data_IF_960556595260
#
_entry.id   IF_960556595260
#
_cell.length_a   1.000
_cell.length_b   1.000
_cell.length_c   1.000
_cell.angle_alpha   90.00
_cell.angle_beta   90.00
_cell.angle_gamma   90.00
#
_symmetry.space_group_name_H-M   'P 1'
#
loop_
_entity.id
_entity.type
_entity.pdbx_description
1 polymer ?
#
# COMPACT_ATOMS: atom_id res chain seq x y z
N UNK A 1 -55.64 66.58 29.32
CA UNK A 1 -56.00 67.06 27.96
C UNK A 1 -55.69 64.70 27.43
N UNK A 2 -56.51 64.36 27.26
CA UNK A 2 -56.06 62.66 27.28
C UNK A 2 -55.75 62.68 25.77
N UNK A 3 -54.46 61.73 26.42
CA UNK A 3 -53.91 60.77 25.12
C UNK A 3 -53.92 59.16 25.35
N UNK A 4 -54.02 59.02 23.93
CA UNK A 4 -55.06 57.29 24.32
C UNK A 4 -53.56 56.71 23.34
N UNK A 5 -53.42 55.34 23.92
CA UNK A 5 -52.50 54.38 23.53
C UNK A 5 -53.04 54.00 21.84
N UNK A 6 -51.71 53.49 21.18
CA UNK A 6 -51.65 52.91 19.83
C UNK A 6 -50.39 51.62 20.09
N UNK A 7 -51.28 50.11 19.67
CA UNK A 7 -50.09 49.79 20.10
C UNK A 7 -50.40 49.10 18.39
N UNK A 8 -49.19 48.76 17.87
CA UNK A 8 -48.81 47.90 16.57
C UNK A 8 -48.86 46.55 16.71
N UNK A 9 -49.68 45.44 16.13
CA UNK A 9 -49.69 44.37 16.27
C UNK A 9 -48.53 44.18 15.12
N UNK A 10 -47.93 43.57 14.90
CA UNK A 10 -46.77 42.26 13.90
C UNK A 10 -47.30 41.42 13.99
N UNK A 11 -48.13 40.86 12.64
CA UNK A 11 -48.23 39.98 12.09
C UNK A 11 -47.11 39.09 12.08
N UNK A 12 -46.57 38.01 12.01
CA UNK A 12 -45.33 37.16 11.59
C UNK A 12 -46.14 36.06 10.89
N UNK A 13 -46.23 36.03 9.67
CA UNK A 13 -46.33 34.99 8.34
C UNK A 13 -45.37 33.91 8.75
N UNK A 14 -45.40 32.95 9.24
CA UNK A 14 -44.93 31.71 9.03
C UNK A 14 -44.88 30.88 7.57
N UNK A 15 -43.72 30.80 7.03
CA UNK A 15 -43.95 30.41 5.25
C UNK A 15 -42.76 29.17 6.27
N UNK A 16 -43.41 27.91 6.38
CA UNK A 16 -42.64 26.76 6.07
C UNK A 16 -42.04 26.34 4.83
N UNK A 17 -40.96 26.76 5.33
CA UNK A 17 -39.28 26.17 4.16
C UNK A 17 -39.49 24.54 4.12
N UNK A 18 -39.61 24.23 3.03
CA UNK A 18 -39.94 22.55 3.10
C UNK A 18 -38.62 22.39 1.59
N UNK A 19 -37.49 21.46 1.73
CA UNK A 19 -36.68 21.28 0.94
C UNK A 19 -34.87 21.92 1.92
N UNK A 20 -34.21 20.88 1.59
CA UNK A 20 -34.06 19.63 1.04
C UNK A 20 -32.57 19.08 0.95
N UNK A 21 -32.19 17.80 1.01
CA UNK A 21 -30.90 17.22 1.60
C UNK A 21 -30.78 16.28 2.14
N UNK A 22 -31.36 15.14 2.21
CA UNK A 22 -30.53 13.59 2.90
C UNK A 22 -29.56 13.78 2.49
N UNK A 23 -28.16 13.79 2.95
CA UNK A 23 -27.32 13.84 2.73
C UNK A 23 -27.47 11.89 2.58
N UNK A 24 -26.87 11.45 1.49
CA UNK A 24 -26.81 10.02 1.38
C UNK A 24 -26.01 9.67 2.43
N UNK A 25 -26.05 9.14 3.10
CA UNK A 25 -25.58 8.59 4.63
C UNK A 25 -24.80 7.40 3.65
N UNK A 26 -23.53 7.10 3.12
CA UNK A 26 -22.95 6.09 2.29
C UNK A 26 -22.93 4.52 3.87
N UNK A 27 -23.46 4.22 4.02
CA UNK A 27 -23.68 3.15 4.20
C UNK A 27 -22.16 2.28 4.66
N UNK A 28 -21.53 2.62 5.82
CA UNK A 28 -19.85 1.87 5.78
C UNK A 28 -20.17 0.24 4.79
N UNK A 29 -19.11 -0.27 4.03
CA UNK A 29 -19.12 -1.70 3.90
C UNK A 29 -18.75 -2.44 4.82
N UNK A 30 -19.25 -3.93 5.14
CA UNK A 30 -19.02 -4.90 6.08
C UNK A 30 -17.98 -5.42 5.49
N UNK A 31 -17.31 -5.48 6.57
CA UNK A 31 -16.10 -6.10 6.80
C UNK A 31 -16.35 -6.85 7.89
N UNK A 32 -15.40 -8.02 7.51
CA UNK A 32 -15.52 -9.23 8.69
C UNK A 32 -14.20 -9.53 8.81
N UNK A 33 -13.66 -9.53 10.00
CA UNK A 33 -12.17 -9.54 10.77
C UNK A 33 -12.18 -11.55 10.48
N UNK A 34 -11.09 -11.91 10.14
CA UNK A 34 -11.06 -13.74 9.86
C UNK A 34 -10.00 -14.07 10.63
N UNK A 35 -8.68 -13.31 11.00
CA UNK A 35 -7.73 -13.38 11.51
C UNK A 35 -7.58 -12.31 12.59
N UNK A 36 -6.81 -12.34 14.02
CA UNK A 36 -6.33 -11.46 15.08
C UNK A 36 -4.94 -12.27 15.21
N UNK A 37 -4.43 -10.81 16.54
CA UNK A 37 -3.65 -10.93 17.57
C UNK A 37 -2.09 -11.38 16.37
N UNK A 38 -2.22 -10.98 15.13
CA UNK A 38 -0.90 -10.24 14.62
C UNK A 38 0.10 -9.43 14.94
N UNK A 39 1.85 -9.69 14.96
CA UNK A 39 2.18 -9.03 15.49
C UNK A 39 2.88 -7.99 14.33
N UNK A 40 2.58 -7.10 14.25
CA UNK A 40 2.97 -6.10 12.77
C UNK A 40 2.79 -6.51 11.72
N UNK A 41 1.90 -7.39 10.82
CA UNK A 41 1.83 -7.09 9.66
C UNK A 41 2.31 -6.92 8.39
N UNK A 42 2.92 -7.35 7.66
CA UNK A 42 3.06 -6.42 6.83
C UNK A 42 2.82 -6.38 5.03
N UNK A 43 3.03 -7.73 4.69
CA UNK A 43 2.69 -8.04 3.48
C UNK A 43 1.38 -9.17 3.58
N UNK A 44 0.71 -8.86 2.20
CA UNK A 44 0.02 -10.73 2.04
C UNK A 44 -0.03 -10.84 0.77
N UNK A 45 0.27 -12.27 0.39
CA UNK A 45 0.79 -12.90 -1.15
C UNK A 45 0.05 -14.45 -1.00
N UNK A 46 -0.78 -14.08 -2.11
CA UNK A 46 -1.65 -15.23 -2.24
C UNK A 46 -0.99 -16.47 -2.89
N UNK A 47 -1.34 -17.89 -2.36
CA UNK A 47 -0.79 -18.99 -2.80
C UNK A 47 -1.88 -19.63 -4.07
N UNK A 48 -1.87 -20.28 -5.06
CA UNK A 48 -2.42 -20.94 -5.58
C UNK A 48 -3.14 -21.88 -4.95
N UNK A 49 -4.79 -21.75 -4.76
CA UNK A 49 -5.33 -22.44 -3.89
C UNK A 49 -5.82 -21.71 -2.95
N UNK A 50 -5.83 -20.38 -2.78
CA UNK A 50 -6.84 -19.18 -2.10
C UNK A 50 -6.00 -19.14 -0.51
N UNK A 51 -5.30 -19.82 0.07
CA UNK A 51 -4.38 -19.17 1.07
C UNK A 51 -3.74 -18.03 0.80
N UNK A 52 -3.05 -16.90 1.65
CA UNK A 52 -2.40 -16.32 2.32
C UNK A 52 -1.12 -16.70 2.66
N UNK A 53 0.29 -16.35 2.38
CA UNK A 53 1.19 -15.76 3.17
C UNK A 53 1.26 -14.51 3.35
N UNK A 54 1.70 -14.15 4.77
CA UNK A 54 1.42 -13.12 5.62
C UNK A 54 3.04 -12.95 6.55
N UNK A 55 3.72 -11.85 6.02
CA UNK A 55 5.02 -11.43 6.99
C UNK A 55 4.64 -10.83 8.01
N UNK A 56 5.48 -10.97 9.41
CA UNK A 56 5.49 -10.18 10.49
C UNK A 56 6.78 -9.36 10.62
N UNK A 57 6.48 -8.39 10.67
CA UNK A 57 8.28 -6.98 10.26
C UNK A 57 8.72 -7.36 11.71
N UNK A 58 8.40 -7.05 12.98
CA UNK A 58 9.23 -7.45 14.07
C UNK A 58 9.40 -8.90 14.32
N UNK A 59 8.65 -9.64 14.47
CA UNK A 59 9.35 -10.62 14.89
C UNK A 59 9.86 -12.37 13.78
N UNK A 60 10.24 -11.13 12.65
CA UNK A 60 10.20 -11.85 10.92
C UNK A 60 9.40 -13.05 10.45
N UNK A 61 8.30 -13.55 11.52
CA UNK A 61 7.58 -14.53 10.86
C UNK A 61 6.99 -14.80 10.20
N UNK A 62 7.22 -15.37 9.11
CA UNK A 62 6.28 -15.80 8.16
C UNK A 62 4.87 -16.89 8.22
N UNK A 63 4.03 -16.23 7.95
CA UNK A 63 2.23 -17.07 8.68
C UNK A 63 1.65 -17.69 7.34
N UNK A 64 1.04 -18.62 7.27
CA UNK A 64 0.21 -18.72 6.68
C UNK A 64 -1.28 -18.51 6.79
N UNK A 65 -1.84 -18.26 5.98
CA UNK A 65 -3.63 -18.01 6.29
C UNK A 65 -4.43 -18.04 5.58
N UNK A 66 -5.42 -19.50 5.93
CA UNK A 66 -6.38 -19.85 5.24
C UNK A 66 -7.79 -19.26 4.61
N UNK A 67 -8.22 -19.28 3.36
CA UNK A 67 -9.56 -18.56 3.81
C UNK A 67 -10.56 -18.55 4.81
N UNK A 68 -10.51 -19.44 5.59
CA UNK A 68 -11.57 -19.51 7.05
C UNK A 68 -11.02 -18.63 8.01
N UNK A 69 -9.47 -18.30 7.85
CA UNK A 69 -8.97 -17.13 9.03
C UNK A 69 -8.33 -17.94 10.18
N UNK A 70 -7.79 -19.41 9.58
CA UNK A 70 -6.97 -20.06 10.60
C UNK A 70 -5.86 -19.55 10.15
N UNK A 71 -4.83 -19.17 11.29
CA UNK A 71 -3.15 -19.08 11.04
C UNK A 71 -2.37 -19.98 11.25
N UNK A 72 -1.67 -20.47 10.89
CA UNK A 72 -0.32 -21.22 10.95
C UNK A 72 1.07 -20.53 10.77
N UNK A 73 1.79 -20.72 11.58
CA UNK A 73 3.27 -20.30 11.60
C UNK A 73 4.16 -21.54 10.61
N UNK A 74 4.61 -20.83 9.62
CA UNK A 74 5.61 -21.62 8.50
C UNK A 74 7.15 -21.35 9.31
N UNK A 75 7.35 -20.70 9.82
CA UNK A 75 8.72 -19.97 10.31
C UNK A 75 9.39 -19.11 10.29
N UNK A 76 10.57 -18.69 11.02
CA UNK A 76 11.10 -17.37 11.05
C UNK A 76 12.56 -17.34 9.92
N UNK A 77 12.12 -16.07 9.48
CA UNK A 77 13.45 -16.07 8.21
C UNK A 77 14.58 -15.80 8.80
N UNK A 78 15.98 -15.87 8.88
CA UNK A 78 16.94 -16.11 9.11
C UNK A 78 17.41 -14.88 8.73
N UNK A 79 18.21 -14.17 9.71
CA UNK A 79 18.95 -13.03 9.15
C UNK A 79 18.67 -11.60 9.06
N UNK A 80 17.01 -11.48 9.72
CA UNK A 80 16.27 -9.95 9.55
C UNK A 80 16.53 -9.44 11.05
N UNK A 81 16.41 -8.66 11.17
CA UNK A 81 16.96 -7.53 11.77
C UNK A 81 15.51 -6.61 12.44
N UNK A 82 15.23 -6.78 13.20
CA UNK A 82 14.27 -5.95 13.40
C UNK A 82 14.58 -4.36 13.84
N UNK A 83 13.96 -3.60 13.21
CA UNK A 83 14.00 -1.89 13.14
C UNK A 83 12.70 -0.93 13.27
N UNK A 84 12.55 -0.14 13.40
CA UNK A 84 11.10 1.25 13.66
C UNK A 84 10.22 0.49 12.79
N UNK A 85 11.05 0.93 11.27
CA UNK A 85 10.11 0.55 9.81
C UNK A 85 11.17 -0.67 9.23
N UNK A 86 11.64 -1.39 9.37
CA UNK A 86 12.86 -2.57 8.94
C UNK A 86 12.41 -3.64 9.94
N UNK A 87 12.35 -4.47 8.60
CA UNK A 87 11.89 -6.74 9.49
C UNK A 87 11.62 -7.37 7.95
N UNK A 88 10.57 -8.31 8.66
CA UNK A 88 10.64 -9.15 7.34
C UNK A 88 9.38 -7.97 6.27
N UNK A 89 9.50 -7.63 5.48
CA UNK A 89 8.74 -6.58 4.68
C UNK A 89 7.65 -7.04 3.56
N UNK A 90 7.89 -6.94 2.48
CA UNK A 90 7.45 -7.54 1.29
C UNK A 90 7.60 -9.04 1.17
N UNK A 91 6.17 -9.85 0.33
CA UNK A 91 6.03 -10.88 -0.01
C UNK A 91 5.80 -11.10 -1.47
N UNK A 92 6.30 -11.49 -2.44
CA UNK A 92 5.61 -11.97 -3.71
C UNK A 92 5.76 -13.32 -3.79
N UNK A 93 4.61 -14.12 -4.26
CA UNK A 93 4.69 -15.06 -5.06
C UNK A 93 4.86 -15.58 -6.58
N UNK A 94 5.84 -16.26 -6.77
CA UNK A 94 6.54 -16.38 -8.22
C UNK A 94 4.87 -16.88 -8.80
N UNK A 95 4.93 -16.41 -9.84
CA UNK A 95 3.44 -16.15 -11.49
C UNK A 95 3.81 -18.13 -11.43
N UNK A 96 4.69 -18.88 -11.55
CA UNK A 96 4.76 -19.48 -11.71
C UNK A 96 5.29 -20.90 -10.37
N UNK A 97 4.61 -20.52 -9.39
CA UNK A 97 4.50 -21.02 -8.15
C UNK A 97 4.21 -22.40 -7.83
N UNK A 98 3.34 -22.80 -8.72
CA UNK A 98 2.77 -24.12 -9.18
C UNK A 98 3.43 -25.01 -9.30
N UNK A 99 4.90 -24.67 -10.40
CA UNK A 99 6.10 -25.20 -10.77
C UNK A 99 7.09 -25.38 -10.09
N UNK A 100 7.77 -23.68 -9.40
CA UNK A 100 8.49 -23.71 -9.06
C UNK A 100 8.77 -23.72 -7.30
N UNK A 101 7.38 -23.33 -6.50
CA UNK A 101 7.34 -23.01 -5.38
C UNK A 101 8.50 -21.89 -5.16
N UNK A 102 8.49 -21.22 -5.77
CA UNK A 102 9.29 -19.46 -5.19
C UNK A 102 8.21 -18.76 -4.55
N UNK A 103 8.91 -17.93 -3.37
CA UNK A 103 8.59 -17.40 -2.98
C UNK A 103 9.94 -16.34 -2.38
N UNK A 104 9.47 -14.72 -3.28
CA UNK A 104 10.49 -13.61 -2.31
C UNK A 104 9.58 -13.13 -1.74
N UNK A 105 10.60 -12.28 -0.75
CA UNK A 105 10.67 -11.43 0.62
C UNK A 105 12.01 -10.40 1.04
N UNK A 106 11.10 -9.33 0.85
CA UNK A 106 12.21 -8.19 1.19
C UNK A 106 12.07 -8.15 2.91
N UNK A 107 13.54 -8.05 2.95
CA UNK A 107 14.30 -8.07 4.54
C UNK A 107 15.45 -7.09 4.85
N UNK A 108 15.21 -6.46 6.15
CA UNK A 108 15.90 -5.57 6.27
C UNK A 108 16.92 -6.42 7.04
N UNK A 109 18.69 -6.11 7.10
CA UNK A 109 19.50 -7.07 7.47
C UNK A 109 20.19 -5.50 8.71
N UNK A 110 21.30 -6.26 9.04
CA UNK A 110 22.00 -5.56 10.00
C UNK A 110 22.59 -4.41 9.27
N UNK A 111 23.02 -4.89 7.75
CA UNK A 111 24.06 -4.27 7.15
C UNK A 111 23.29 -3.60 5.58
N UNK A 112 22.29 -4.18 5.55
CA UNK A 112 21.05 -3.71 4.28
C UNK A 112 19.97 -4.43 4.30
N UNK A 113 19.33 -3.54 2.99
CA UNK A 113 17.42 -4.33 3.09
C UNK A 113 18.27 -5.43 1.87
N UNK A 114 17.25 -6.32 1.37
CA UNK A 114 17.56 -7.20 0.95
C UNK A 114 16.34 -8.20 -0.35
N UNK A 115 16.34 -8.60 -1.05
CA UNK A 115 15.52 -9.79 -1.53
C UNK A 115 16.14 -10.86 -1.59
N UNK A 116 15.50 -11.59 -0.64
CA UNK A 116 15.80 -13.45 -1.05
C UNK A 116 14.15 -14.02 -1.83
N UNK A 117 14.94 -15.33 -2.02
CA UNK A 117 13.84 -16.08 -2.52
C UNK A 117 14.50 -17.21 -1.78
N UNK A 118 13.55 -17.97 -1.41
CA UNK A 118 13.20 -19.62 -0.90
C UNK A 118 12.20 -20.54 -1.55
N UNK A 119 12.06 -21.61 -1.91
CA UNK A 119 11.01 -22.65 -1.79
C UNK A 119 9.94 -22.45 -0.61
N UNK A 120 8.86 -22.84 -1.25
CA UNK A 120 7.75 -23.17 -0.06
C UNK A 120 6.84 -24.36 -0.31
N UNK A 121 6.68 -24.68 0.26
CA UNK A 121 5.60 -26.57 0.21
C UNK A 121 5.88 -26.91 1.33
N UNK A 122 4.55 -27.79 1.26
CA UNK A 122 4.43 -28.54 2.64
C UNK A 122 4.47 -28.09 4.37
N UNK A 123 4.15 -25.97 3.79
CA UNK A 123 4.46 -25.41 5.43
C UNK A 123 5.80 -25.40 6.11
N UNK A 124 6.78 -25.40 4.68
CA UNK A 124 8.12 -26.08 5.05
C UNK A 124 8.68 -24.88 4.23
N UNK A 125 10.01 -23.84 4.58
CA UNK A 125 10.58 -23.29 3.77
C UNK A 125 12.43 -24.21 3.63
N UNK A 126 12.79 -23.79 2.25
CA UNK A 126 13.95 -24.73 1.81
C UNK A 126 14.23 -23.62 1.06
N UNK A 127 15.53 -23.68 0.73
CA UNK A 127 16.47 -23.19 -0.49
C UNK A 127 16.61 -21.45 -0.47
N UNK A 128 16.91 -21.12 0.81
CA UNK A 128 16.82 -19.53 1.23
C UNK A 128 18.09 -18.99 -0.08
N UNK A 129 17.82 -18.30 -0.60
CA UNK A 129 19.06 -17.27 -1.39
C UNK A 129 18.89 -15.92 -1.41
N UNK A 130 19.90 -15.20 -1.48
CA UNK A 130 19.89 -13.46 -1.41
C UNK A 130 19.77 -13.62 -3.05
N UNK A 131 18.49 -12.65 -3.71
CA UNK A 131 18.94 -12.56 -5.33
C UNK A 131 18.96 -10.88 -5.40
N UNK A 132 18.94 -10.47 -4.46
CA UNK A 132 19.28 -8.41 -4.83
C UNK A 132 20.15 -8.41 -3.25
N UNK A 133 21.15 -7.79 -2.91
CA UNK A 133 21.55 -6.92 -1.81
C UNK A 133 22.05 -5.98 -1.74
N UNK A 134 22.39 -5.14 -0.71
CA UNK A 134 22.97 -3.53 -0.67
C UNK A 134 22.24 -2.54 -1.01
N UNK A 135 20.72 -3.15 -0.85
CA UNK A 135 19.97 -1.86 -0.74
C UNK A 135 20.20 -1.01 0.75
N UNK A 136 20.39 0.18 0.63
CA UNK A 136 20.44 1.00 2.24
C UNK A 136 19.58 0.38 3.06
N UNK A 137 19.64 0.68 3.89
CA UNK A 137 18.98 0.42 5.50
C UNK A 137 18.82 1.37 6.64
N UNK A 138 17.83 1.79 6.82
CA UNK A 138 18.08 2.71 8.11
C UNK A 138 16.68 2.39 9.56
N UNK A 139 16.51 3.32 10.10
CA UNK A 139 15.26 3.05 11.10
C UNK A 139 13.77 3.49 10.35
N UNK A 140 13.99 4.05 9.10
CA UNK A 140 12.52 4.94 8.75
C UNK A 140 13.38 4.64 7.20
N UNK A 141 12.12 4.52 6.28
CA UNK A 141 12.32 4.82 5.04
C UNK A 141 12.86 3.52 4.37
N UNK A 142 12.90 2.41 4.21
CA UNK A 142 13.12 1.48 3.81
C UNK A 142 12.34 0.99 2.53
N UNK A 143 10.87 1.51 2.21
CA UNK A 143 10.37 1.14 1.02
C UNK A 143 9.82 -0.28 1.63
N UNK A 144 10.37 -1.67 0.88
CA UNK A 144 10.25 -2.77 1.31
C UNK A 144 8.80 -3.39 0.46
N UNK A 145 8.09 -3.10 -0.64
CA UNK A 145 6.89 -3.47 -1.47
C UNK A 145 7.64 -4.64 -2.10
N UNK A 146 7.03 -5.78 -2.46
CA UNK A 146 7.38 -6.51 -3.32
C UNK A 146 6.15 -7.02 -4.51
N UNK A 147 6.19 -6.95 -5.86
CA UNK A 147 5.43 -7.46 -6.68
C UNK A 147 5.75 -8.08 -7.98
N UNK A 148 5.37 -8.91 -8.59
CA UNK A 148 5.57 -9.57 -9.82
C UNK A 148 4.35 -8.90 -10.62
N UNK A 149 5.30 -8.00 -11.70
CA UNK A 149 4.79 -7.14 -12.87
C UNK A 149 3.78 -8.06 -14.06
N UNK A 150 2.88 -8.01 -14.53
CA UNK A 150 2.09 -8.17 -15.40
C UNK A 150 3.33 -8.94 -16.73
N UNK A 151 4.37 -8.56 -17.03
CA UNK A 151 5.29 -9.12 -17.43
C UNK A 151 6.35 -9.85 -16.91
N UNK A 152 6.20 -10.45 -16.23
CA UNK A 152 6.20 -11.29 -15.25
C UNK A 152 7.69 -11.05 -14.82
N UNK A 153 8.21 -9.50 -14.16
CA UNK A 153 9.37 -9.41 -13.66
C UNK A 153 8.78 -9.09 -12.27
N UNK A 154 9.77 -9.25 -11.28
CA UNK A 154 9.96 -8.41 -10.00
C UNK A 154 10.36 -7.11 -9.54
N UNK A 155 9.14 -6.36 -8.88
CA UNK A 155 9.32 -4.83 -8.88
C UNK A 155 9.50 -4.87 -7.55
N UNK A 156 10.34 -4.13 -6.88
CA UNK A 156 10.71 -3.39 -5.74
C UNK A 156 10.76 -2.48 -5.40
N UNK A 157 9.90 -1.33 -4.09
CA UNK A 157 10.30 -0.36 -3.76
C UNK A 157 11.10 -0.26 -2.73
N UNK A 158 11.85 1.20 -2.69
CA UNK A 158 13.14 1.18 -1.46
C UNK A 158 12.36 2.11 -1.13
N UNK A 159 13.04 2.87 -0.40
CA UNK A 159 13.15 4.07 0.29
C UNK A 159 14.92 5.11 0.28
N UNK A 160 14.30 6.43 1.02
CA UNK A 160 15.78 7.03 0.49
C UNK A 160 16.81 6.91 1.65
N UNK A 161 16.41 6.14 3.02
CA UNK A 161 16.94 5.44 4.14
C UNK A 161 17.64 7.03 4.67
N UNK A 162 16.93 8.00 5.16
CA UNK A 162 17.82 9.44 5.35
C UNK A 162 18.77 9.85 5.15
N UNK A 163 18.81 9.56 3.55
CA UNK A 163 20.13 10.09 2.53
C UNK A 163 19.73 10.78 1.17
N UNK A 164 19.78 12.03 1.33
CA UNK A 164 19.02 12.81 0.25
C UNK A 164 19.68 12.65 -0.89
N UNK A 165 20.75 12.36 -1.07
CA UNK A 165 21.70 11.75 -1.98
C UNK A 165 21.39 10.49 -2.95
N UNK A 166 20.88 9.73 -2.47
CA UNK A 166 20.39 8.45 -2.79
C UNK A 166 19.57 8.41 -3.97
N UNK A 167 18.12 8.46 -4.11
CA UNK A 167 17.33 9.22 -4.43
C UNK A 167 17.60 9.61 -6.35
N UNK A 168 18.46 10.65 -6.11
CA UNK A 168 18.60 11.16 -7.71
C UNK A 168 19.79 10.37 -8.21
N UNK A 169 20.69 9.70 -7.21
CA UNK A 169 22.11 8.74 -7.14
C UNK A 169 21.62 7.39 -8.18
N UNK A 170 21.78 6.86 -9.49
CA UNK A 170 21.77 6.12 -10.56
C UNK A 170 22.01 4.75 -9.74
N UNK A 171 23.76 4.88 -9.31
CA UNK A 171 24.60 4.36 -8.36
C UNK A 171 23.97 3.53 -6.98
N UNK A 172 23.24 4.33 -6.82
CA UNK A 172 22.38 3.97 -5.13
C UNK A 172 20.88 2.98 -5.26
N UNK A 173 20.92 2.13 -4.76
CA UNK A 173 19.00 1.49 -4.90
C UNK A 173 18.52 2.50 -4.15
N UNK A 174 18.99 3.60 -2.87
CA UNK A 174 17.54 3.72 -2.31
C UNK A 174 16.96 5.11 -3.06
N UNK A 175 15.24 4.81 -2.89
CA UNK A 175 14.83 5.91 -3.20
C UNK A 175 14.47 5.85 -4.89
N UNK A 176 13.93 4.39 -5.24
CA UNK A 176 13.99 3.86 -6.75
C UNK A 176 12.66 2.73 -6.27
N UNK A 177 12.20 2.42 -7.65
CA UNK A 177 11.37 1.61 -7.87
C UNK A 177 12.42 0.96 -9.00
N UNK A 178 12.56 -0.56 -8.71
CA UNK A 178 13.45 -1.63 -9.01
C UNK A 178 12.47 -2.37 -10.15
N UNK A 179 13.47 -3.25 -10.97
CA UNK A 179 12.44 -3.98 -11.88
C UNK A 179 13.67 -4.71 -12.11
N UNK A 180 13.48 -5.95 -11.68
CA UNK A 180 14.81 -7.76 -11.94
C UNK A 180 13.94 -8.55 -12.28
N UNK A 181 14.59 -9.44 -13.09
CA UNK A 181 13.90 -10.62 -13.41
C UNK A 181 13.78 -11.81 -11.71
N UNK A 182 13.16 -12.59 -11.76
CA UNK A 182 12.66 -13.49 -10.82
C UNK A 182 14.62 -14.54 -9.97
N UNK A 183 15.60 -14.18 -10.92
CA UNK A 183 16.64 -14.20 -10.06
C UNK A 183 17.70 -13.12 -9.30
N UNK A 184 17.13 -11.94 -9.61
CA UNK A 184 17.46 -10.57 -9.32
C UNK A 184 18.81 -9.99 -10.30
N UNK A 185 18.46 -10.79 -11.53
CA UNK A 185 19.12 -9.73 -12.23
C UNK A 185 18.71 -8.20 -13.07
N UNK A 186 19.01 -7.59 -13.48
CA UNK A 186 18.35 -6.52 -14.27
C UNK A 186 17.15 -7.05 -14.93
N UNK A 187 16.25 -6.39 -15.33
CA UNK A 187 15.02 -6.97 -15.79
C UNK A 187 15.46 -6.40 -17.64
N UNK A 188 15.65 -7.19 -18.52
CA UNK A 188 15.21 -6.99 -20.11
C UNK A 188 14.40 -5.58 -20.46
N UNK A 189 14.75 -4.29 -20.89
CA UNK A 189 14.30 -3.81 -21.13
C UNK A 189 13.97 -2.41 -19.98
N UNK A 190 15.10 -2.54 -18.92
CA UNK A 190 14.99 -1.62 -17.90
C UNK A 190 15.64 -0.10 -18.91
N UNK A 191 15.73 0.60 -18.02
CA UNK A 191 15.43 2.35 -18.81
C UNK A 191 17.25 2.53 -18.81
N UNK A 192 18.05 1.96 -18.09
CA UNK A 192 19.51 2.52 -17.47
C UNK A 192 20.16 0.86 -17.75
N UNK A 193 20.98 1.24 -18.37
CA UNK A 193 22.40 0.02 -18.79
C UNK A 193 22.56 -0.26 -17.41
N UNK A 194 22.78 -2.21 -17.24
CA UNK A 194 23.02 -2.99 -16.10
C UNK A 194 22.41 -2.66 -15.04
N UNK A 195 21.28 -2.26 -14.79
CA UNK A 195 20.59 -1.42 -13.65
C UNK A 195 19.64 -1.91 -13.40
N UNK A 196 19.40 -2.23 -12.43
CA UNK A 196 17.86 -3.12 -11.48
C UNK A 196 16.63 -1.39 -11.49
N UNK A 197 17.69 0.01 -11.69
CA UNK A 197 16.69 0.79 -11.30
C UNK A 197 15.68 0.70 -12.80
N UNK A 198 14.40 1.16 -11.84
CA UNK A 198 13.57 1.16 -12.92
C UNK A 198 12.85 2.53 -13.49
N UNK A 199 12.47 3.44 -12.09
CA UNK A 199 12.44 4.57 -12.00
C UNK A 199 12.91 5.38 -10.04
N UNK A 200 13.28 6.69 -10.45
CA UNK A 200 14.14 7.59 -9.20
C UNK A 200 13.53 8.56 -8.71
N UNK A 201 14.10 8.85 -7.88
CA UNK A 201 13.28 10.82 -7.49
C UNK A 201 12.42 10.31 -6.32
N UNK A 202 12.46 9.25 -5.14
CA UNK A 202 11.21 8.65 -4.99
C UNK A 202 12.19 9.02 -3.06
N UNK A 203 10.99 8.97 -2.18
CA UNK A 203 11.13 9.34 -0.87
C UNK A 203 11.19 7.87 -0.46
N UNK A 204 10.13 7.55 -0.17
CA UNK A 204 9.80 5.98 0.37
C UNK A 204 8.07 5.52 -0.02
N UNK A 205 8.83 4.79 -0.92
CA UNK A 205 7.83 3.87 -1.58
C UNK A 205 7.31 2.92 -0.68
N UNK A 206 5.95 2.31 -0.68
CA UNK A 206 5.29 1.42 -0.09
C UNK A 206 3.96 0.41 -0.85
N UNK A 207 3.74 0.71 -1.80
CA UNK A 207 3.16 0.09 -2.40
C UNK A 207 3.18 0.39 -4.16
N UNK A 208 2.92 -0.08 -4.99
CA UNK A 208 2.66 -1.00 -6.01
C UNK A 208 1.53 -1.87 -6.79
N UNK A 209 1.00 -1.61 -7.55
CA UNK A 209 -0.14 -2.13 -8.11
C UNK A 209 -0.26 -1.88 -9.93
N UNK A 210 -0.59 -3.11 -10.81
CA UNK A 210 -1.24 -2.46 -12.00
C UNK A 210 -2.41 -2.53 -12.33
N UNK A 211 -3.23 -1.81 -13.22
CA UNK A 211 -4.50 -1.86 -13.86
C UNK A 211 -4.35 -2.74 -14.95
N UNK A 212 -5.73 -3.15 -15.80
CA UNK A 212 -5.67 -4.61 -16.73
C UNK A 212 -4.55 -3.67 -17.69
N UNK A 213 -4.79 -2.95 -18.04
CA UNK A 213 -3.88 -2.30 -19.51
C UNK A 213 -2.53 -2.62 -19.04
N UNK A 214 -1.98 -2.52 -18.04
CA UNK A 214 -0.25 -3.00 -17.81
C UNK A 214 0.53 -1.70 -17.30
N UNK A 215 -1.22 -0.34 -17.10
CA UNK A 215 -0.19 0.68 -16.57
C UNK A 215 0.26 0.45 -14.57
N UNK A 216 1.26 0.53 -14.41
CA UNK A 216 1.87 0.68 -12.70
C UNK A 216 1.62 1.94 -12.39
N UNK A 217 1.25 1.81 -11.00
CA UNK A 217 0.82 2.60 -9.91
C UNK A 217 1.38 2.45 -8.31
N UNK A 218 2.24 3.63 -7.71
CA UNK A 218 3.02 3.12 -6.50
C UNK A 218 2.43 4.74 -5.60
N UNK A 219 2.30 4.04 -4.56
CA UNK A 219 1.93 4.97 -3.50
C UNK A 219 3.34 5.45 -2.48
N UNK A 220 3.15 6.80 -1.86
CA UNK A 220 4.45 7.43 -1.76
C UNK A 220 4.14 7.90 -0.27
N UNK A 221 5.16 7.78 0.56
CA UNK A 221 5.05 8.70 1.87
C UNK A 221 5.50 10.10 1.69
N UNK A 222 5.22 11.46 1.84
CA UNK A 222 5.67 12.74 2.04
C UNK A 222 6.60 12.54 3.20
N UNK A 223 7.29 14.24 3.03
CA UNK A 223 8.06 14.22 4.36
C UNK A 223 7.14 14.97 5.14
N UNK A 224 6.44 16.01 5.04
CA UNK A 224 6.01 16.81 5.74
C UNK A 224 4.09 16.97 5.28
N UNK A 225 4.49 17.21 3.86
CA UNK A 225 3.04 18.14 3.32
C UNK A 225 2.55 17.03 2.71
N UNK A 226 2.82 16.26 2.03
CA UNK A 226 2.59 15.24 0.59
C UNK A 226 2.66 14.16 0.34
N UNK A 227 2.09 13.31 0.90
CA UNK A 227 2.09 12.16 0.30
C UNK A 227 1.13 11.48 -1.28
N UNK A 228 1.71 10.60 -2.02
CA UNK A 228 1.39 10.61 -3.69
C UNK A 228 0.87 9.49 -4.12
N UNK A 229 -0.37 9.37 -4.81
CA UNK A 229 0.04 8.37 -6.03
C UNK A 229 0.58 8.98 -7.05
N UNK A 230 1.31 7.91 -7.79
CA UNK A 230 2.20 8.23 -9.07
C UNK A 230 1.78 7.05 -9.93
N UNK A 231 1.52 7.71 -11.15
CA UNK A 231 1.74 6.65 -12.51
C UNK A 231 3.37 6.65 -12.75
N UNK A 232 3.39 5.40 -12.04
CA UNK A 232 5.11 4.59 -12.64
C UNK A 232 5.67 4.59 -14.39
N UNK A 233 6.17 4.98 -14.98
CA UNK A 233 6.87 5.27 -15.59
C UNK A 233 8.34 4.85 -16.20
N UNK A 234 8.67 3.99 -17.06
CA UNK A 234 10.38 3.35 -16.96
C UNK A 234 11.02 4.96 -17.02
N UNK A 235 12.15 4.96 -16.35
CA UNK A 235 13.32 5.86 -16.42
C UNK A 235 12.69 6.99 -15.81
N UNK A 236 11.69 7.26 -15.55
CA UNK A 236 11.01 9.27 -15.12
C UNK A 236 11.52 9.28 -13.25
N UNK A 237 11.86 10.41 -13.24
CA UNK A 237 12.46 11.13 -12.23
C UNK A 237 11.15 11.42 -11.30
N UNK A 238 10.68 11.03 -10.12
CA UNK A 238 9.57 11.50 -9.43
C UNK A 238 10.15 12.83 -8.33
N UNK A 239 11.67 13.24 -8.42
CA UNK A 239 11.46 14.61 -7.84
C UNK A 239 12.65 14.50 -6.47
N UNK A 240 12.25 13.49 -5.46
CA UNK A 240 12.80 13.97 -4.28
C UNK A 240 14.03 13.40 -4.03
N UNK A 241 14.86 14.69 -3.42
CA UNK A 241 14.48 15.58 -2.55
C UNK A 241 13.80 16.69 -2.88
N UNK A 242 14.11 17.08 -4.28
CA UNK A 242 14.15 18.41 -4.63
C UNK A 242 12.79 18.80 -5.10
N UNK A 243 11.78 18.14 -5.07
CA UNK A 243 10.44 18.33 -5.16
C UNK A 243 9.74 17.01 -4.01
N UNK A 244 8.20 18.07 -3.26
CA UNK A 244 7.52 17.36 -2.87
C UNK A 244 6.04 17.43 -3.01
N UNK A 245 5.01 16.48 -3.67
CA UNK A 245 4.01 16.35 -4.20
C UNK A 245 3.94 17.35 -5.51
N UNK A 246 3.03 18.38 -6.26
CA UNK A 246 2.59 19.14 -7.33
C UNK A 246 3.79 19.73 -7.80
N UNK A 247 4.32 19.00 -9.42
CA UNK A 247 5.69 19.30 -9.47
C UNK A 247 5.24 19.79 -11.48
N UNK A 248 4.17 20.22 -11.58
CA UNK A 248 3.55 20.18 -12.83
C UNK A 248 3.98 21.60 -14.08
N UNK A 249 5.22 21.16 -14.83
CA UNK A 249 5.87 22.41 -15.49
C UNK A 249 7.17 22.24 -15.24
N UNK A 250 7.38 21.41 -14.47
CA UNK A 250 9.06 21.07 -13.72
C UNK A 250 9.60 19.79 -14.89
N UNK A 251 10.60 19.35 -14.68
CA UNK A 251 11.35 18.32 -15.37
C UNK A 251 11.39 17.01 -14.30
N UNK A 252 10.77 17.59 -13.69
CA UNK A 252 9.93 15.70 -12.71
C UNK A 252 8.80 15.33 -12.98
N UNK A 253 8.52 14.21 -13.05
CA UNK A 253 7.36 13.46 -12.99
C UNK A 253 5.96 13.92 -11.72
N UNK A 254 4.89 14.56 -12.52
CA UNK A 254 4.23 14.71 -11.45
C UNK A 254 3.45 14.12 -10.82
N UNK A 255 3.06 13.71 -9.17
CA UNK A 255 1.92 12.94 -8.66
C UNK A 255 0.66 13.18 -9.56
N UNK A 256 -0.13 11.96 -9.59
CA UNK A 256 -1.69 11.86 -10.10
C UNK A 256 -2.65 12.04 -9.11
N UNK A 257 -2.34 11.97 -7.24
CA UNK A 257 -2.92 12.27 -6.81
C UNK A 257 -2.25 13.02 -5.64
N UNK A 258 -2.25 13.97 -4.61
CA UNK A 258 -1.60 14.26 -3.43
C UNK A 258 -2.44 14.57 -2.20
N UNK A 259 -2.22 13.82 -1.21
CA UNK A 259 -3.06 13.95 0.10
C UNK A 259 -2.34 15.05 1.28
N UNK A 260 -2.41 15.34 2.11
CA UNK A 260 -1.97 15.46 3.66
C UNK A 260 -1.39 14.40 4.44
N UNK A 261 -0.08 14.42 4.84
CA UNK A 261 0.52 13.16 5.60
C UNK A 261 -0.49 12.90 6.49
N UNK A 262 -0.95 13.32 7.18
CA UNK A 262 -1.94 13.13 8.02
C UNK A 262 -3.14 12.59 7.66
N UNK A 263 -3.81 12.42 6.18
CA UNK A 263 -4.74 12.08 5.50
C UNK A 263 -4.72 10.57 5.08
N UNK A 264 -3.36 10.65 4.64
CA UNK A 264 -2.79 9.39 3.95
C UNK A 264 -1.77 8.29 5.08
N UNK A 265 -0.37 8.65 4.86
CA UNK A 265 0.42 7.65 5.06
C UNK A 265 0.21 6.54 4.35
N UNK A 266 0.10 6.75 3.06
CA UNK A 266 -0.60 5.51 2.29
C UNK A 266 0.66 3.83 2.55
N UNK A 267 0.47 2.91 2.31
CA UNK A 267 1.30 1.49 1.85
C UNK A 267 0.81 1.09 1.05
N UNK A 268 0.49 -0.27 1.33
CA UNK A 268 -0.14 -0.75 0.24
C UNK A 268 -1.35 -0.55 -0.46
N UNK A 269 -1.26 -1.04 -1.59
CA UNK A 269 -2.23 -0.47 -3.08
C UNK A 269 -2.45 -1.64 -4.02
N UNK A 270 -3.87 -2.11 -4.23
CA UNK A 270 -4.16 -2.85 -5.67
C UNK A 270 -5.26 -2.18 -6.13
N UNK A 271 -5.47 -3.11 -7.49
CA UNK A 271 -5.97 -2.89 -8.49
C UNK A 271 -7.27 -3.44 -8.25
N UNK A 272 -9.08 -3.15 -8.09
CA UNK A 272 -9.98 -3.94 -8.12
C UNK A 272 -10.86 -3.42 -8.74
N UNK A 273 -11.72 -3.73 -9.92
CA UNK A 273 -12.87 -3.39 -10.09
C UNK A 273 -13.22 -2.05 -10.45
N UNK A 274 -12.16 -1.66 -11.35
CA UNK A 274 -11.62 -0.56 -11.74
C UNK A 274 -11.53 0.86 -10.84
N UNK A 275 -10.81 0.20 -9.62
CA UNK A 275 -10.12 1.28 -9.01
C UNK A 275 -9.18 0.35 -8.41
N UNK A 276 -8.47 1.94 -7.81
CA UNK A 276 -6.88 1.64 -6.91
C UNK A 276 -7.03 1.43 -5.53
N UNK A 277 -7.23 0.60 -4.90
CA UNK A 277 -7.56 0.31 -3.42
C UNK A 277 -6.30 0.78 -2.48
N UNK A 278 -6.12 1.96 -1.98
CA UNK A 278 -4.96 1.94 -1.07
C UNK A 278 -5.12 2.19 0.29
N UNK A 279 -4.28 1.28 1.04
CA UNK A 279 -4.57 1.17 2.67
C UNK A 279 -3.49 2.51 3.44
N UNK A 280 -4.27 3.15 4.42
CA UNK A 280 -4.02 4.35 5.02
C UNK A 280 -3.15 4.33 5.87
N UNK A 281 -2.65 4.68 6.59
CA UNK A 281 -1.77 4.36 7.90
C UNK A 281 -2.18 5.71 8.76
N UNK A 282 -1.38 7.21 8.31
CA UNK A 282 -1.98 8.10 9.21
C UNK A 282 -3.54 8.43 9.06
N UNK A 283 -3.88 8.24 7.85
CA UNK A 283 -5.57 8.72 7.46
C UNK A 283 -6.40 7.78 8.64
N UNK A 284 -5.98 6.69 8.66
CA UNK A 284 -6.72 5.01 9.32
C UNK A 284 -7.68 4.76 8.63
N UNK A 285 -7.57 4.87 7.34
CA UNK A 285 -8.83 4.91 6.50
C UNK A 285 -7.98 3.40 5.13
N UNK A 286 -9.09 3.58 4.55
CA UNK A 286 -9.13 2.97 2.91
C UNK A 286 -9.80 3.61 1.73
N UNK A 287 -9.07 4.25 1.10
CA UNK A 287 -8.79 4.69 -0.45
C UNK A 287 -9.10 3.50 -1.22
N UNK A 288 -10.68 4.59 -2.02
CA UNK A 288 -10.53 4.11 -3.18
C UNK A 288 -10.59 5.10 -4.46
N UNK A 289 -9.61 5.07 -5.35
CA UNK A 289 -9.50 5.78 -5.98
C UNK A 289 -10.02 5.44 -7.95
N UNK A 290 -11.17 5.22 -8.27
CA UNK A 290 -11.55 5.70 -9.49
C UNK A 290 -10.58 5.53 -10.67
N UNK A 291 -10.94 4.64 -11.68
CA UNK A 291 -10.25 4.84 -12.87
C UNK A 291 -10.92 4.41 -13.75
N UNK A 292 -10.55 5.54 -15.23
CA UNK A 292 -10.92 5.33 -16.19
C UNK A 292 -10.51 4.04 -17.19
N UNK A 293 -10.92 3.68 -18.24
CA UNK A 293 -10.24 3.29 -19.18
C UNK A 293 -8.71 3.84 -19.70
N UNK A 294 -8.51 4.98 -19.64
CA UNK A 294 -7.51 5.85 -20.31
C UNK A 294 -6.52 5.59 -19.10
N UNK A 295 -6.78 5.62 -17.82
CA UNK A 295 -6.13 5.20 -16.38
C UNK A 295 -5.93 6.44 -16.33
N UNK A 296 -6.76 7.55 -16.29
CA UNK A 296 -7.13 8.51 -15.46
C UNK A 296 -7.77 8.80 -14.35
N UNK A 297 -7.42 8.86 -13.13
CA UNK A 297 -7.42 9.34 -11.82
C UNK A 297 -9.12 9.86 -11.69
N UNK A 298 -9.95 9.39 -11.29
CA UNK A 298 -11.22 9.76 -10.33
C UNK A 298 -11.28 10.78 -9.10
N UNK A 299 -11.78 11.21 -8.96
CA UNK A 299 -12.13 11.44 -7.31
C UNK A 299 -12.06 10.74 -6.35
N UNK A 300 -11.03 10.20 -5.48
CA UNK A 300 -10.99 9.65 -4.37
C UNK A 300 -12.10 9.75 -3.18
N UNK A 301 -12.52 8.17 -2.83
CA UNK A 301 -13.34 7.81 -2.18
C UNK A 301 -12.57 7.40 -0.85
N UNK A 302 -14.05 8.06 0.61
CA UNK A 302 -12.88 6.92 1.57
C UNK A 302 -13.80 6.04 2.06
N UNK A 303 -13.23 5.63 3.02
CA UNK A 303 -13.96 3.87 3.86
C UNK A 303 -13.33 3.81 4.75
N UNK A 304 -14.23 3.06 5.73
CA UNK A 304 -13.81 2.52 6.81
C UNK A 304 -12.14 3.72 7.56
N UNK A 305 -13.07 4.99 8.01
CA UNK A 305 -12.23 6.08 8.21
C UNK A 305 -12.19 6.08 10.05
N UNK A 306 -11.08 5.45 10.58
CA UNK A 306 -10.79 5.39 12.08
C UNK A 306 -11.15 4.17 12.80
N UNK A 307 -12.31 3.65 12.07
CA UNK A 307 -12.93 2.30 12.78
C UNK A 307 -12.06 0.94 12.71
N UNK A 308 -10.74 0.52 12.11
CA UNK A 308 -9.89 -0.04 12.47
C UNK A 308 -8.26 0.80 12.92
N UNK A 309 -8.36 1.61 12.61
CA UNK A 309 -6.62 2.05 12.95
C UNK A 309 -5.89 2.22 11.46
N UNK A 310 -4.66 1.87 11.93
CA UNK A 310 -3.93 2.17 10.86
C UNK A 310 -4.24 0.60 9.90
N UNK A 311 -3.87 1.31 8.49
CA UNK A 311 -3.95 -0.15 7.68
C UNK A 311 -2.81 -0.09 6.26
N UNK A 312 -2.16 -1.20 6.34
CA UNK A 312 -1.32 -1.08 6.12
C UNK A 312 -1.39 -1.94 4.57
N UNK A 313 -1.82 -2.61 4.42
CA UNK A 313 -1.78 -3.79 3.17
C UNK A 313 -2.89 -3.69 2.85
N UNK A 314 -3.25 -3.70 1.19
CA UNK A 314 -4.57 -4.46 0.96
C UNK A 314 -4.18 -4.84 -0.30
N UNK A 315 -4.98 -6.59 -0.64
CA UNK A 315 -4.52 -6.88 -1.33
C UNK A 315 -5.89 -7.79 -1.72
N UNK A 316 -6.05 -8.26 -3.56
CA UNK A 316 -7.64 -9.18 -3.94
C UNK A 316 -6.85 -10.51 -3.72
N UNK A 317 -7.58 -11.00 -3.05
CA UNK A 317 -7.72 -12.35 -2.83
C UNK A 317 -8.03 -12.84 -4.27
N UNK A 318 -8.06 -14.63 -4.24
CA UNK A 318 -8.35 -15.57 -5.20
C UNK A 318 -10.11 -15.61 -5.75
N UNK A 319 -10.95 -14.86 -4.88
CA UNK A 319 -12.14 -15.29 -4.54
C UNK A 319 -13.20 -13.72 -5.12
N UNK A 320 -12.07 -12.47 -5.47
CA UNK A 320 -12.21 -11.37 -5.43
C UNK A 320 -12.13 -10.03 -4.49
N UNK A 321 -12.00 -10.85 -2.79
CA UNK A 321 -12.60 -9.82 -1.87
C UNK A 321 -11.01 -9.40 -1.74
N UNK A 322 -11.48 -8.16 -0.94
CA UNK A 322 -9.97 -7.83 -0.50
C UNK A 322 -9.64 -7.72 0.73
N UNK A 323 -8.64 -8.34 0.95
CA UNK A 323 -8.17 -8.53 2.41
C UNK A 323 -7.38 -7.28 2.62
N UNK A 324 -7.56 -7.37 3.86
CA UNK A 324 -6.78 -5.84 4.51
C UNK A 324 -5.77 -6.09 5.69
N UNK A 325 -4.51 -5.63 5.63
CA UNK A 325 -3.90 -5.75 7.01
C UNK A 325 -4.31 -4.04 7.79
N UNK A 326 -4.37 -4.27 9.31
CA UNK A 326 -4.44 -3.63 10.16
C UNK A 326 -2.61 -3.41 10.46
N UNK A 327 -2.57 -2.08 11.19
CA UNK A 327 -0.80 -1.97 11.92
C UNK A 327 -1.05 -1.19 12.92
N UNK A 328 -1.53 -1.41 13.75
CA UNK A 328 -1.92 -0.45 15.14
C UNK A 328 -0.77 -1.17 16.26
N UNK A 329 0.07 -2.58 15.95
CA UNK A 329 1.07 -2.99 16.65
C UNK A 329 2.38 -2.55 16.05
N UNK A 330 2.53 -1.40 15.21
CA UNK A 330 3.67 -0.78 14.93
C UNK A 330 4.94 -0.08 15.56
N UNK A 331 3.92 0.57 16.76
CA UNK A 331 4.55 1.08 17.62
C UNK A 331 4.45 2.76 17.51
N UNK A 332 3.49 3.05 16.46
CA UNK A 332 2.87 4.73 16.10
C UNK A 332 1.92 4.93 17.02
N UNK A 333 0.70 3.80 17.34
CA UNK A 333 -0.56 4.16 17.75
C UNK A 333 -0.61 3.26 18.77
N UNK A 334 -1.41 3.52 19.59
CA UNK A 334 -2.32 2.43 20.80
C UNK A 334 -2.92 1.19 20.20
N UNK A 335 -1.94 0.05 20.78
CA UNK A 335 -3.17 -1.27 19.60
C UNK A 335 -4.28 -1.67 20.65
N UNK A 336 -5.50 -1.84 20.18
CA UNK A 336 -6.63 -2.38 20.80
C UNK A 336 -6.97 -3.66 20.85
N UNK A 337 -7.55 -4.18 21.61
CA UNK A 337 -7.72 -5.38 21.98
C UNK A 337 -7.72 -6.59 20.43
N UNK A 338 -7.60 -7.44 19.98
CA UNK A 338 -7.08 -8.32 19.39
C UNK A 338 -6.28 -8.01 18.03
N UNK A 339 -5.53 -6.66 18.05
CA UNK A 339 -4.76 -6.32 16.94
C UNK A 339 -3.43 -7.03 16.83
N UNK A 340 -2.94 -6.85 15.65
CA UNK A 340 -3.64 -6.44 14.38
C UNK A 340 -3.79 -7.73 13.75
N UNK A 341 -4.86 -7.24 12.65
CA UNK A 341 -6.09 -8.34 11.98
C UNK A 341 -5.84 -8.28 10.50
N UNK A 342 -6.50 -9.40 10.22
CA UNK A 342 -6.95 -9.40 9.02
C UNK A 342 -8.28 -9.09 8.73
N UNK A 343 -8.67 -8.38 7.96
CA UNK A 343 -10.34 -8.09 7.71
C UNK A 343 -10.14 -8.24 6.05
N UNK A 344 -11.67 -8.56 5.69
CA UNK A 344 -12.32 -9.51 4.68
C UNK A 344 -13.31 -7.99 4.02
N UNK A 345 -13.03 -7.60 2.85
CA UNK A 345 -14.36 -6.62 1.65
C UNK A 345 -14.68 -7.29 1.00
N UNK A 346 -15.70 -8.07 0.92
CA UNK A 346 -16.29 -9.38 0.30
C UNK A 346 -16.20 -8.48 -1.62
N UNK A 347 -15.83 -9.65 -2.11
CA UNK A 347 -15.92 -9.49 -3.54
C UNK A 347 -17.35 -8.66 -4.19
N UNK A 348 -18.53 -8.92 -3.67
CA UNK A 348 -19.90 -8.39 -4.65
C UNK A 348 -19.86 -6.95 -3.98
N UNK A 349 -19.49 -6.47 -3.13
CA UNK A 349 -19.49 -5.27 -2.57
C UNK A 349 -18.28 -4.54 -2.93
N UNK A 350 -17.31 -5.11 -2.87
CA UNK A 350 -15.91 -4.72 -3.81
C UNK A 350 -16.59 -4.40 -5.75
N UNK A 351 -16.76 -5.12 -6.03
CA UNK A 351 -17.65 -4.83 -7.32
C UNK A 351 -18.92 -3.78 -7.46
N UNK A 352 -19.59 -3.60 -6.53
CA UNK A 352 -21.22 -2.42 -5.98
C UNK A 352 -19.94 -1.10 -5.75
N UNK A 353 -18.78 -0.74 -5.06
CA UNK A 353 -18.26 0.41 -4.70
C UNK A 353 -17.50 0.60 -6.03
N UNK A 354 -17.26 -0.13 -7.00
CA UNK A 354 -16.04 0.00 -8.07
C UNK A 354 -17.04 0.84 -9.18
N UNK A 355 -17.96 0.46 -9.85
CA UNK A 355 -18.82 0.90 -10.04
C UNK A 355 -20.15 2.20 -10.03
N UNK A 356 -19.50 2.46 -8.85
CA UNK A 356 -20.06 3.99 -8.26
C UNK A 356 -19.15 5.05 -8.85
N UNK A 357 -18.18 4.89 -8.93
CA UNK A 357 -16.96 6.05 -8.91
C UNK A 357 -17.01 6.58 -10.46
#
# INVERSE_FOLDING_TARGET
MKIARCVLAVSCLFIPFVSGGAVSAHAEPAVTTIAQGLRTPWAIAFLPGGDALVSERDTARLLRVTPAGQVSAVGVIPGVVRRPQGGLLGLAVSPHFAQDRFVHAYVSTAQDNRIIRFRYADDTITDIRTILAGIPVADDANGGRLRFGPDGMLYATTGFNFRTEYPQDLASLGGKILRLTPDGRPAPGNPFPDSVVWTLGHRNVQGIAWDPAGRAFATEFGSATYDELNEIRPGHNYGWPEVEGPSIGSRFTAPEIVWRTGQASPSGITYAVGSLWIAALGGERLWQVPLDRAGQVGTPVEHLVGVYGRLRDVAVAPDGALWMLTSNTDGVSAARPGDDRILVLPAQQTATLGFRG
#
